data_IF_338319684557
#
_entry.id   IF_338319684557
#
_cell.length_a   1.000
_cell.length_b   1.000
_cell.length_c   1.000
_cell.angle_alpha   90.00
_cell.angle_beta   90.00
_cell.angle_gamma   90.00
#
_symmetry.space_group_name_H-M   'P 1'
#
loop_
_entity.id
_entity.type
_entity.pdbx_description
1 polymer ?
#
# COMPACT_ATOMS: atom_id res chain seq x y z
N UNK A 1 3.30 27.04 28.42
CA UNK A 1 2.51 26.65 26.90
C UNK A 1 3.10 26.48 26.11
N UNK A 2 3.67 25.32 25.77
CA UNK A 2 4.54 24.86 24.65
C UNK A 2 4.00 25.59 23.09
N UNK A 3 4.43 26.10 22.22
CA UNK A 3 4.19 25.94 21.00
C UNK A 3 3.78 24.77 20.27
N UNK A 4 2.88 24.81 19.59
CA UNK A 4 2.15 23.52 18.54
C UNK A 4 3.29 23.31 17.90
N UNK A 5 4.08 21.88 18.13
CA UNK A 5 4.78 21.19 17.00
C UNK A 5 4.41 20.72 16.07
N UNK A 6 4.94 21.41 14.70
CA UNK A 6 4.82 20.78 13.25
C UNK A 6 5.03 19.35 13.55
N UNK A 7 4.10 18.76 12.92
CA UNK A 7 4.17 17.21 12.49
C UNK A 7 4.26 17.13 11.17
N UNK A 8 4.82 16.50 10.47
CA UNK A 8 5.17 15.68 9.81
C UNK A 8 4.49 14.43 9.02
N UNK A 9 4.05 14.32 7.41
CA UNK A 9 3.56 13.10 7.23
C UNK A 9 3.72 12.86 6.02
N UNK A 10 4.34 11.23 5.38
CA UNK A 10 4.59 10.83 4.37
C UNK A 10 3.06 10.05 3.70
N UNK A 11 2.57 10.36 3.02
CA UNK A 11 1.08 9.33 1.95
C UNK A 11 1.77 8.75 0.75
N UNK A 12 1.96 7.27 1.06
CA UNK A 12 2.20 6.63 -0.21
C UNK A 12 1.02 6.47 -1.37
N UNK A 13 1.33 6.39 -2.77
CA UNK A 13 0.22 6.35 -3.85
C UNK A 13 -0.50 7.33 -3.89
N UNK A 14 -0.57 8.68 -3.54
CA UNK A 14 -1.60 9.25 -3.03
C UNK A 14 -1.91 10.45 -4.20
N UNK A 15 -1.82 10.24 -5.36
CA UNK A 15 -2.36 11.16 -5.95
C UNK A 15 -3.65 11.18 -6.78
N UNK A 16 -4.13 9.97 -6.08
CA UNK A 16 -5.60 10.24 -6.40
C UNK A 16 -6.47 8.69 -5.59
N UNK A 17 -7.82 9.04 -5.51
CA UNK A 17 -8.33 8.00 -4.30
C UNK A 17 -8.10 8.25 -3.24
N UNK A 18 -8.32 7.45 -2.07
CA UNK A 18 -8.36 6.72 -0.92
C UNK A 18 -6.87 7.91 -0.04
N UNK A 19 -5.58 7.50 -1.13
CA UNK A 19 -4.41 8.62 -0.63
C UNK A 19 -4.40 10.08 -0.75
N UNK A 20 -5.18 10.79 -1.86
CA UNK A 20 -5.27 11.84 -2.21
C UNK A 20 -6.06 12.65 -0.77
N UNK A 21 -7.41 11.93 -0.67
CA UNK A 21 -8.18 12.30 0.63
C UNK A 21 -7.75 12.65 1.82
N UNK A 22 -6.24 11.43 2.41
CA UNK A 22 -6.16 11.36 3.39
C UNK A 22 -5.15 12.46 3.51
N UNK A 23 -4.14 12.81 2.72
CA UNK A 23 -3.30 14.34 2.02
C UNK A 23 -4.30 14.84 2.62
N UNK A 24 -5.17 15.71 1.88
CA UNK A 24 -6.40 16.84 1.86
C UNK A 24 -6.94 16.83 3.53
N UNK A 25 -7.28 15.49 3.98
CA UNK A 25 -7.43 15.64 5.34
C UNK A 25 -6.34 15.82 6.55
N UNK A 26 -5.41 15.25 6.58
CA UNK A 26 -4.29 15.55 7.33
C UNK A 26 -3.92 17.01 6.92
N UNK A 27 -3.94 18.00 5.91
CA UNK A 27 -3.66 18.88 5.37
C UNK A 27 -4.10 20.16 6.24
N UNK A 28 -5.49 19.38 6.42
CA UNK A 28 -6.61 20.44 6.87
C UNK A 28 -6.77 20.40 8.34
N UNK A 29 -5.76 19.57 8.90
CA UNK A 29 -5.18 19.18 10.39
C UNK A 29 -4.22 20.29 10.75
N UNK A 30 -3.84 20.51 9.96
CA UNK A 30 -2.54 21.73 10.05
C UNK A 30 -1.33 20.60 10.16
N UNK A 31 -0.98 19.68 9.26
CA UNK A 31 0.09 18.62 9.31
C UNK A 31 0.74 18.33 8.26
N UNK A 32 2.40 19.18 8.05
CA UNK A 32 2.79 18.99 6.69
C UNK A 32 2.83 17.59 5.91
N UNK A 33 2.53 17.67 4.99
CA UNK A 33 2.10 16.26 4.51
C UNK A 33 3.24 16.64 2.98
N UNK A 34 3.98 15.51 2.90
CA UNK A 34 4.72 14.56 1.62
C UNK A 34 3.56 13.98 0.84
N UNK A 35 2.89 14.78 -0.21
CA UNK A 35 2.00 13.90 -1.19
C UNK A 35 3.22 13.15 -2.32
N UNK A 36 2.28 11.83 -2.26
CA UNK A 36 3.79 10.89 -3.24
C UNK A 36 3.09 10.41 -3.90
N UNK A 37 3.87 9.74 -5.51
CA UNK A 37 3.18 9.48 -6.66
C UNK A 37 4.26 8.78 -7.08
N UNK A 38 4.29 7.63 -8.09
CA UNK A 38 4.67 6.99 -9.03
C UNK A 38 5.05 7.75 -10.18
N UNK A 39 3.91 8.47 -10.66
CA UNK A 39 4.27 9.59 -12.06
C UNK A 39 4.32 10.40 -11.10
N UNK A 40 4.96 11.36 -11.83
CA UNK A 40 5.61 12.94 -11.65
C UNK A 40 4.80 13.94 -11.56
N UNK A 41 3.76 13.81 -13.26
CA UNK A 41 3.16 14.50 -13.91
C UNK A 41 1.96 14.35 -12.98
N UNK A 42 1.05 13.26 -12.86
CA UNK A 42 0.02 12.95 -11.98
C UNK A 42 0.30 13.54 -10.28
N UNK A 43 1.21 12.78 -9.56
CA UNK A 43 1.65 13.55 -8.70
C UNK A 43 1.69 15.49 -8.42
N UNK A 44 2.00 16.12 -9.36
CA UNK A 44 2.23 17.54 -9.31
C UNK A 44 0.85 18.17 -9.71
N UNK A 45 -0.11 17.29 -10.50
CA UNK A 45 -1.62 17.72 -10.68
C UNK A 45 -2.46 17.65 -9.96
N UNK A 46 -1.88 16.43 -8.85
CA UNK A 46 -2.82 16.40 -7.09
C UNK A 46 -2.37 17.47 -6.65
N UNK A 47 -1.23 17.76 -6.67
CA UNK A 47 -0.24 19.09 -5.79
C UNK A 47 -1.37 20.05 -5.56
N UNK A 48 -1.30 20.57 -6.98
CA UNK A 48 -2.20 21.81 -7.46
C UNK A 48 -3.24 21.85 -7.16
N UNK A 49 -3.98 20.70 -7.65
CA UNK A 49 -5.63 21.05 -6.77
C UNK A 49 -5.66 21.26 -5.65
N UNK A 50 -4.84 20.54 -4.83
CA UNK A 50 -4.64 20.74 -3.08
C UNK A 50 -4.48 21.78 -2.80
N UNK A 51 -3.66 23.00 -3.58
CA UNK A 51 -3.29 24.38 -3.34
C UNK A 51 -4.13 25.28 -3.37
N UNK A 52 -5.00 24.71 -4.67
CA UNK A 52 -6.25 25.01 -5.63
C UNK A 52 -6.95 25.50 -3.83
N UNK A 53 -7.27 24.18 -3.36
CA UNK A 53 -8.27 24.34 -2.22
C UNK A 53 -7.69 24.65 -0.88
N UNK A 54 -6.54 25.78 -1.02
CA UNK A 54 -5.53 26.31 0.22
C UNK A 54 -5.28 25.57 1.36
N UNK A 55 -4.51 24.63 0.69
CA UNK A 55 -3.78 23.73 1.54
C UNK A 55 -2.46 24.02 1.11
N UNK A 56 -1.98 25.32 0.27
CA UNK A 56 -0.61 25.57 -0.61
C UNK A 56 0.61 25.27 0.78
N UNK A 57 0.45 26.03 2.34
CA UNK A 57 1.44 25.46 2.54
C UNK A 57 1.60 24.25 3.58
N UNK A 58 0.78 23.58 3.41
CA UNK A 58 0.55 21.90 4.25
C UNK A 58 0.58 21.04 3.23
N UNK A 59 1.01 20.98 2.09
CA UNK A 59 1.36 19.94 1.02
C UNK A 59 2.35 20.15 -0.02
N UNK A 60 3.61 19.42 0.15
CA UNK A 60 4.70 19.57 -0.95
C UNK A 60 4.73 18.12 -1.50
N UNK A 61 5.05 18.04 -2.71
CA UNK A 61 5.58 17.15 -3.60
C UNK A 61 6.65 16.16 -3.46
N UNK A 62 6.71 15.01 -3.41
CA UNK A 62 7.88 14.08 -3.79
C UNK A 62 7.59 12.77 -4.69
N UNK A 63 8.21 12.61 -5.68
CA UNK A 63 8.23 11.31 -6.11
C UNK A 63 8.67 9.83 -5.42
N UNK A 64 7.52 9.01 -5.72
CA UNK A 64 7.79 7.66 -5.04
C UNK A 64 7.16 6.66 -6.20
N UNK A 65 8.24 5.49 -5.89
CA UNK A 65 7.92 4.28 -6.64
C UNK A 65 8.55 3.54 -5.20
N UNK A 66 7.43 3.08 -4.76
CA UNK A 66 7.66 2.02 -3.11
C UNK A 66 8.36 0.59 -4.24
N UNK A 67 8.09 0.14 -5.51
CA UNK A 67 8.99 -0.64 -6.14
C UNK A 67 10.43 -0.80 -6.00
N UNK A 68 11.00 0.40 -6.11
CA UNK A 68 12.33 0.94 -6.33
C UNK A 68 12.86 1.70 -5.26
N UNK A 69 14.03 0.89 -4.74
CA UNK A 69 14.88 1.05 -3.54
C UNK A 69 15.62 2.41 -3.81
N UNK A 70 15.78 2.91 -4.65
CA UNK A 70 16.38 3.99 -4.89
C UNK A 70 15.69 5.49 -5.20
N UNK A 71 14.36 5.13 -5.59
CA UNK A 71 13.20 6.49 -5.06
C UNK A 71 12.98 6.79 -3.55
N UNK A 72 12.14 5.24 -2.89
CA UNK A 72 12.14 5.32 -1.60
C UNK A 72 13.69 6.03 -0.74
N UNK A 73 14.96 5.21 -1.13
CA UNK A 73 16.11 6.18 -0.78
C UNK A 73 16.00 8.23 -0.81
N UNK A 74 15.40 8.10 -1.94
CA UNK A 74 15.85 9.91 -2.41
C UNK A 74 14.63 10.29 -1.67
N UNK A 75 13.13 9.47 -1.26
CA UNK A 75 12.36 10.29 -0.16
C UNK A 75 12.67 10.31 1.03
N UNK A 76 13.73 9.38 1.48
CA UNK A 76 14.37 9.46 2.63
C UNK A 76 15.22 10.62 3.50
N UNK A 77 15.75 10.96 2.07
CA UNK A 77 16.97 11.99 2.03
C UNK A 77 16.41 13.04 2.22
N UNK A 78 15.01 13.32 0.95
CA UNK A 78 14.45 14.40 1.11
C UNK A 78 13.55 14.82 2.36
N UNK A 79 13.18 13.95 3.23
CA UNK A 79 12.22 14.22 3.63
C UNK A 79 13.30 14.37 4.88
N UNK A 80 14.29 14.00 5.35
CA UNK A 80 15.40 14.15 6.45
C UNK A 80 15.92 15.89 5.93
N UNK A 81 16.09 16.18 4.93
CA UNK A 81 16.60 17.37 4.39
C UNK A 81 15.74 18.50 4.69
N UNK A 82 14.19 18.57 4.59
CA UNK A 82 13.27 19.26 4.56
C UNK A 82 12.95 19.35 6.35
N UNK A 83 12.25 18.50 7.09
CA UNK A 83 12.01 18.47 8.20
C UNK A 83 12.78 18.09 9.59
N UNK A 84 14.29 16.82 8.69
CA UNK A 84 14.81 16.35 9.98
C UNK A 84 14.32 15.14 10.91
N UNK A 85 12.90 14.82 10.67
CA UNK A 85 12.37 14.02 11.31
C UNK A 85 10.82 13.68 10.77
N UNK A 86 10.08 12.51 11.54
CA UNK A 86 8.97 12.16 10.42
C UNK A 86 7.88 11.64 11.79
N UNK A 87 6.65 12.44 11.68
CA UNK A 87 5.93 11.46 12.56
C UNK A 87 4.45 10.73 12.42
N UNK A 88 4.28 10.83 10.80
CA UNK A 88 3.38 9.77 10.01
C UNK A 88 3.84 8.78 8.51
N UNK A 89 3.86 7.80 9.08
CA UNK A 89 3.68 7.03 7.72
C UNK A 89 2.83 6.30 7.22
N UNK A 90 2.33 6.90 6.17
CA UNK A 90 0.56 6.12 5.73
C UNK A 90 1.20 5.34 4.59
N UNK A 91 1.26 3.95 4.61
CA UNK A 91 1.53 3.02 3.48
C UNK A 91 0.15 2.82 2.51
N UNK A 92 0.06 3.49 1.59
CA UNK A 92 -1.57 3.67 1.11
C UNK A 92 -1.11 2.74 -0.34
N UNK A 93 -0.11 3.44 -1.32
CA UNK A 93 0.23 2.86 -2.52
C UNK A 93 -0.23 1.23 -2.52
N UNK A 94 -0.75 0.70 -3.46
CA UNK A 94 -1.76 -0.82 -3.38
C UNK A 94 -2.22 -0.71 -5.07
N UNK A 95 -2.11 -1.91 -5.27
CA UNK A 95 -2.67 -2.90 -6.40
C UNK A 95 -3.34 -3.55 -6.13
N UNK A 96 -4.23 -4.30 -7.26
CA UNK A 96 -5.16 -5.58 -6.90
C UNK A 96 -4.49 -6.48 -7.52
N UNK A 97 -3.36 -6.45 -8.02
CA UNK A 97 -2.31 -7.77 -8.90
C UNK A 97 -3.27 -8.19 -9.59
N UNK A 98 -4.38 -7.79 -10.81
CA UNK A 98 -5.02 -8.10 -11.49
C UNK A 98 -5.40 -7.01 -12.83
N UNK A 99 -5.46 -7.75 -13.86
CA UNK A 99 -6.02 -7.37 -15.28
C UNK A 99 -7.23 -7.03 -14.97
N UNK A 100 -8.07 -5.69 -15.45
CA UNK A 100 -9.54 -5.79 -15.27
C UNK A 100 -10.16 -5.80 -16.76
N UNK A 101 -11.20 -7.06 -17.02
CA UNK A 101 -11.25 -6.91 -18.30
C UNK A 101 -12.67 -6.62 -18.54
N UNK A 102 -13.73 -6.72 -17.18
CA UNK A 102 -14.68 -5.83 -17.14
C UNK A 102 -15.16 -4.97 -16.01
N UNK A 103 -15.25 -4.15 -16.06
CA UNK A 103 -15.24 -2.92 -15.36
C UNK A 103 -16.52 -2.86 -14.12
N UNK A 104 -17.42 -3.44 -14.70
CA UNK A 104 -19.08 -3.77 -14.27
C UNK A 104 -19.26 -4.78 -13.44
N UNK A 105 -18.44 -5.34 -14.03
CA UNK A 105 -18.36 -6.67 -13.32
C UNK A 105 -17.42 -6.78 -11.95
N UNK A 106 -15.93 -5.96 -12.32
CA UNK A 106 -15.05 -6.41 -11.39
C UNK A 106 -15.84 -5.23 -10.45
N UNK A 107 -16.27 -3.89 -10.60
CA UNK A 107 -16.88 -3.42 -9.54
C UNK A 107 -18.06 -4.17 -8.56
N UNK A 108 -18.79 -4.66 -9.16
CA UNK A 108 -19.99 -6.25 -8.94
C UNK A 108 -19.26 -6.86 -7.95
N UNK A 109 -18.20 -7.37 -8.09
CA UNK A 109 -17.02 -8.17 -7.25
C UNK A 109 -16.32 -8.05 -6.36
N UNK A 110 -16.32 -6.45 -6.54
CA UNK A 110 -15.67 -5.69 -4.88
C UNK A 110 -16.76 -5.57 -4.37
N UNK A 111 -18.09 -5.11 -4.94
CA UNK A 111 -18.98 -4.73 -3.77
C UNK A 111 -20.05 -6.06 -3.28
N UNK A 112 -19.83 -7.09 -3.52
CA UNK A 112 -20.24 -8.17 -3.22
C UNK A 112 -18.64 -9.02 -2.57
N UNK A 113 -17.66 -8.52 -2.29
CA UNK A 113 -16.76 -9.29 -1.64
C UNK A 113 -16.27 -10.91 -2.28
N UNK A 114 -16.32 -11.02 -3.69
CA UNK A 114 -16.37 -11.39 -4.17
C UNK A 114 -17.55 -12.74 -4.36
N UNK A 115 -18.88 -12.54 -3.96
CA UNK A 115 -19.64 -13.58 -4.16
C UNK A 115 -20.49 -13.56 -5.19
N UNK A 116 -19.36 -13.31 -6.44
CA UNK A 116 -20.23 -13.37 -7.68
C UNK A 116 -20.09 -14.62 -8.43
N UNK A 117 -20.57 -15.99 -9.12
CA UNK A 117 -20.31 -16.87 -9.91
C UNK A 117 -18.66 -16.70 -10.52
N UNK A 118 -18.10 -17.76 -10.57
CA UNK A 118 -17.02 -18.49 -11.09
C UNK A 118 -16.83 -17.55 -11.96
N UNK A 119 -17.45 -18.10 -13.25
CA UNK A 119 -17.66 -17.66 -14.60
C UNK A 119 -17.63 -16.44 -14.68
N UNK A 120 -18.22 -15.77 -14.11
CA UNK A 120 -18.30 -14.14 -13.68
C UNK A 120 -16.83 -13.48 -13.38
N UNK A 121 -16.46 -13.82 -12.41
CA UNK A 121 -15.20 -13.49 -11.63
C UNK A 121 -13.74 -14.05 -12.59
N UNK A 122 -14.14 -14.75 -13.84
CA UNK A 122 -13.07 -15.12 -14.83
C UNK A 122 -13.24 -13.87 -15.72
N UNK A 123 -14.48 -13.57 -16.49
CA UNK A 123 -14.86 -12.43 -16.85
C UNK A 123 -14.33 -11.49 -16.86
N UNK A 124 -14.61 -11.01 -15.76
CA UNK A 124 -14.49 -9.51 -14.59
C UNK A 124 -12.85 -9.36 -14.97
N UNK A 125 -11.63 -10.30 -14.67
CA UNK A 125 -10.58 -10.04 -14.30
C UNK A 125 -9.34 -11.36 -15.07
N UNK A 126 -8.14 -10.95 -14.60
CA UNK A 126 -7.45 -12.13 -15.34
C UNK A 126 -6.25 -11.86 -14.42
N UNK A 127 -5.68 -12.69 -13.70
CA UNK A 127 -4.57 -12.71 -12.92
C UNK A 127 -3.37 -13.59 -13.72
N UNK A 128 -2.21 -13.07 -13.71
CA UNK A 128 -1.03 -13.74 -14.14
C UNK A 128 0.08 -13.62 -13.52
N UNK A 129 1.09 -14.77 -13.60
CA UNK A 129 2.58 -14.62 -12.82
C UNK A 129 2.89 -13.57 -12.44
N UNK A 130 3.32 -12.03 -13.40
CA UNK A 130 3.58 -10.79 -13.80
C UNK A 130 3.00 -9.86 -12.52
N UNK A 131 1.29 -10.38 -12.89
CA UNK A 131 0.40 -9.17 -11.99
C UNK A 131 0.42 -9.72 -10.49
N UNK A 132 0.38 -11.15 -9.82
CA UNK A 132 0.80 -11.74 -8.71
C UNK A 132 2.22 -10.51 -8.42
N UNK A 133 3.08 -10.96 -9.00
CA UNK A 133 4.67 -10.62 -8.70
C UNK A 133 4.54 -8.91 -8.14
N UNK A 134 3.80 -8.51 -9.39
CA UNK A 134 4.26 -7.39 -8.72
C UNK A 134 3.18 -6.42 -8.10
N UNK A 135 2.07 -7.10 -7.29
CA UNK A 135 1.17 -7.06 -6.52
C UNK A 135 2.13 -7.40 -5.42
N UNK A 136 2.77 -8.14 -5.41
CA UNK A 136 3.77 -8.58 -3.87
C UNK A 136 4.93 -7.73 -3.51
N UNK A 137 5.34 -7.00 -4.84
CA UNK A 137 6.75 -6.20 -4.92
C UNK A 137 5.83 -4.94 -4.23
N UNK A 138 4.40 -4.32 -4.69
CA UNK A 138 4.38 -2.83 -3.96
C UNK A 138 3.37 -3.44 -2.70
N UNK A 139 2.64 -3.95 -2.64
CA UNK A 139 1.87 -4.29 -1.74
C UNK A 139 2.35 -4.46 0.34
N UNK A 140 3.19 -5.33 -0.47
CA UNK A 140 3.95 -6.07 0.58
C UNK A 140 5.22 -5.42 1.09
N UNK A 141 6.45 -5.57 -0.12
CA UNK A 141 7.66 -5.25 -0.04
C UNK A 141 7.60 -3.89 -0.43
N UNK A 142 7.03 -3.77 -1.00
CA UNK A 142 7.10 -1.99 -0.97
C UNK A 142 7.10 -0.89 0.16
N UNK A 143 5.57 -0.96 1.17
CA UNK A 143 5.01 -0.81 2.65
C UNK A 143 6.26 -1.15 3.42
N UNK A 144 6.78 -2.44 3.25
CA UNK A 144 7.87 -2.85 4.49
C UNK A 144 9.55 -1.65 3.87
N UNK A 145 9.99 -1.94 2.55
CA UNK A 145 10.95 -1.13 2.56
C UNK A 145 10.69 0.42 2.93
N UNK A 146 9.68 0.91 2.33
CA UNK A 146 8.84 2.28 2.79
C UNK A 146 9.40 2.50 4.34
N UNK A 147 8.43 1.65 4.50
CA UNK A 147 9.09 1.60 6.63
C UNK A 147 10.04 1.59 7.18
N UNK A 148 10.81 0.91 6.23
CA UNK A 148 12.44 0.87 6.67
C UNK A 148 13.47 1.78 6.56
N UNK A 149 13.26 2.66 5.63
CA UNK A 149 13.99 3.66 5.17
C UNK A 149 13.53 4.81 5.74
N UNK A 150 12.76 4.69 6.32
CA UNK A 150 12.14 6.21 6.81
C UNK A 150 11.73 5.93 8.38
N UNK A 151 11.80 4.66 9.26
CA UNK A 151 12.09 4.12 9.87
C UNK A 151 13.25 4.94 10.65
N UNK A 152 14.17 5.26 10.58
CA UNK A 152 15.05 6.62 11.27
C UNK A 152 14.38 7.68 12.13
N UNK A 153 13.70 7.90 10.63
CA UNK A 153 13.15 9.36 10.67
C UNK A 153 11.78 9.29 11.58
N UNK A 154 11.55 8.44 12.05
CA UNK A 154 10.79 8.02 13.02
C UNK A 154 10.68 8.01 14.03
N UNK A 155 11.68 7.23 14.60
CA UNK A 155 12.48 7.33 15.72
C UNK A 155 13.07 8.69 16.56
N UNK A 156 12.97 9.62 15.31
CA UNK A 156 13.20 11.09 15.99
C UNK A 156 11.98 11.44 16.65
N UNK A 157 10.51 11.56 16.10
CA UNK A 157 8.80 11.55 16.91
C UNK A 157 8.92 11.66 18.14
N UNK A 158 8.32 12.10 18.59
CA UNK A 158 8.15 11.83 20.51
C UNK A 158 6.75 11.02 19.72
N UNK A 159 5.70 10.94 19.00
CA UNK A 159 4.81 9.96 18.68
C UNK A 159 4.69 9.78 17.40
N UNK A 160 5.27 8.48 16.65
CA UNK A 160 5.53 8.05 15.54
C UNK A 160 3.95 7.31 15.37
N UNK A 161 3.35 7.23 14.37
CA UNK A 161 2.84 6.46 13.60
C UNK A 161 2.69 5.93 12.25
N UNK A 162 2.75 4.89 12.06
CA UNK A 162 2.59 4.01 10.80
C UNK A 162 1.14 3.72 10.90
N UNK A 163 0.71 3.73 9.39
CA UNK A 163 -0.66 3.32 9.07
C UNK A 163 -0.33 2.56 7.73
N UNK A 164 -0.81 1.27 7.76
CA UNK A 164 -0.93 0.15 6.71
C UNK A 164 -2.27 0.21 6.24
N UNK A 165 -2.66 0.53 5.03
CA UNK A 165 -4.07 0.43 4.37
C UNK A 165 -4.27 -0.86 4.14
N UNK A 166 -5.02 -1.20 4.62
CA UNK A 166 -5.02 -3.17 4.49
C UNK A 166 -6.64 -3.30 3.84
N UNK A 167 -6.91 -4.79 3.68
CA UNK A 167 -8.51 -4.99 2.57
C UNK A 167 -9.41 -5.84 3.58
N UNK A 168 -10.35 -6.00 3.32
CA UNK A 168 -11.20 -6.61 4.51
C UNK A 168 -10.56 -7.87 3.83
N UNK A 169 -10.26 -8.44 2.46
CA UNK A 169 -9.69 -9.48 2.10
C UNK A 169 -8.78 -10.13 2.75
N UNK A 170 -8.10 -9.54 3.35
CA UNK A 170 -6.74 -9.66 4.09
C UNK A 170 -6.67 -10.74 5.24
N UNK A 171 -7.90 -10.95 5.51
CA UNK A 171 -8.27 -11.58 6.70
C UNK A 171 -7.62 -13.35 6.68
N UNK A 172 -7.26 -13.65 7.80
CA UNK A 172 -6.63 -15.02 8.17
C UNK A 172 -7.60 -16.00 7.17
N UNK A 173 -8.82 -15.91 7.65
CA UNK A 173 -9.86 -16.77 7.32
C UNK A 173 -10.13 -16.75 5.53
N UNK A 174 -9.23 -16.02 4.82
CA UNK A 174 -9.77 -16.01 3.93
C UNK A 174 -8.62 -16.52 2.88
N UNK A 175 -7.40 -16.93 3.40
CA UNK A 175 -6.22 -17.76 3.05
C UNK A 175 -6.45 -19.05 2.99
N UNK A 176 -6.28 -19.71 1.93
CA UNK A 176 -7.06 -20.89 1.10
C UNK A 176 -6.47 -21.69 2.18
N UNK A 177 -4.53 -21.26 1.61
CA UNK A 177 -3.71 -22.47 2.13
C UNK A 177 -3.39 -22.80 3.98
N UNK A 178 -3.65 -24.29 4.48
CA UNK A 178 -3.84 -24.12 5.91
C UNK A 178 -2.08 -24.39 6.35
N UNK A 179 -1.33 -24.26 5.42
CA UNK A 179 0.56 -24.19 6.30
C UNK A 179 0.24 -22.37 6.03
N UNK A 180 -0.24 -22.02 5.53
CA UNK A 180 -0.33 -20.27 5.31
C UNK A 180 -0.48 -19.35 6.31
N UNK A 181 -1.81 -20.16 6.78
CA UNK A 181 -2.96 -19.50 7.72
C UNK A 181 -2.11 -19.86 9.51
N UNK A 182 -1.54 -21.47 9.56
CA UNK A 182 -0.98 -22.20 10.13
C UNK A 182 -0.21 -20.78 10.56
N UNK A 183 0.87 -20.43 9.68
CA UNK A 183 1.92 -19.61 9.71
C UNK A 183 1.24 -18.02 10.29
N UNK A 184 0.90 -17.79 9.39
CA UNK A 184 0.14 -15.97 9.89
C UNK A 184 -0.73 -15.88 11.40
N UNK A 185 -1.19 -17.27 11.60
CA UNK A 185 -2.21 -17.28 12.83
C UNK A 185 -1.22 -17.21 13.97
N UNK A 186 0.00 -17.62 13.85
CA UNK A 186 1.09 -18.08 14.66
C UNK A 186 1.88 -16.89 15.36
N UNK A 187 1.32 -15.55 16.15
CA UNK A 187 1.68 -14.27 16.10
C UNK A 187 3.47 -14.82 17.10
N UNK A 188 3.30 -15.37 18.33
CA UNK A 188 3.93 -15.70 19.30
C UNK A 188 5.59 -15.95 18.50
N UNK A 189 5.55 -16.60 17.13
CA UNK A 189 6.67 -17.08 16.27
C UNK A 189 6.54 -16.59 14.97
N UNK A 190 5.70 -15.74 14.36
CA UNK A 190 5.60 -15.01 13.47
C UNK A 190 6.99 -13.96 13.15
N UNK A 191 7.92 -13.95 12.35
CA UNK A 191 8.74 -13.54 11.61
C UNK A 191 8.65 -13.15 10.28
N UNK A 192 9.59 -12.12 9.84
CA UNK A 192 9.71 -11.67 8.26
C UNK A 192 10.20 -12.91 7.67
N UNK A 193 11.22 -13.59 7.93
CA UNK A 193 11.66 -14.88 7.36
C UNK A 193 10.24 -15.78 6.76
N UNK A 194 9.77 -15.91 7.60
CA UNK A 194 8.10 -16.93 7.94
C UNK A 194 7.10 -16.50 6.84
N UNK A 195 7.30 -14.97 7.05
CA UNK A 195 6.04 -14.79 5.65
C UNK A 195 6.76 -14.69 4.54
N UNK A 196 8.39 -14.15 4.66
CA UNK A 196 8.61 -14.87 3.09
C UNK A 196 8.63 -15.96 2.62
N UNK A 197 8.71 -16.76 3.04
CA UNK A 197 8.79 -18.20 2.94
C UNK A 197 7.33 -18.26 2.40
N UNK A 198 6.41 -17.75 3.39
CA UNK A 198 4.94 -18.16 2.74
C UNK A 198 4.86 -17.29 0.94
N UNK A 199 5.46 -16.04 0.95
CA UNK A 199 5.16 -15.37 -0.04
C UNK A 199 5.92 -16.43 -1.72
N UNK A 200 6.91 -16.48 -1.05
CA UNK A 200 7.67 -17.66 -2.02
C UNK A 200 7.08 -18.85 -2.72
N UNK A 201 6.47 -19.65 -1.80
CA UNK A 201 5.84 -20.89 -2.18
C UNK A 201 4.69 -20.38 -2.55
N UNK A 202 4.09 -19.35 -2.72
CA UNK A 202 2.74 -18.47 -3.18
C UNK A 202 3.01 -18.39 -4.82
N UNK A 203 4.22 -17.79 -4.66
CA UNK A 203 4.46 -17.24 -6.10
C UNK A 203 4.81 -18.44 -6.66
N UNK A 204 6.08 -19.39 -6.07
CA UNK A 204 6.06 -20.46 -6.96
C UNK A 204 4.98 -21.80 -7.33
N UNK A 205 3.77 -21.63 -6.62
CA UNK A 205 3.01 -22.65 -6.92
C UNK A 205 2.03 -21.59 -8.09
N UNK A 206 1.91 -20.36 -8.37
CA UNK A 206 1.31 -19.68 -9.14
C UNK A 206 2.39 -19.92 -10.45
N UNK A 207 3.66 -19.93 -10.62
CA UNK A 207 4.56 -20.45 -11.53
C UNK A 207 3.69 -21.51 -12.72
N UNK A 208 3.82 -22.53 -11.47
CA UNK A 208 3.46 -24.22 -11.75
C UNK A 208 2.29 -24.00 -12.19
N UNK A 209 1.64 -23.41 -11.98
CA UNK A 209 -0.07 -23.49 -12.32
C UNK A 209 -0.50 -23.97 -11.46
N UNK A 210 -0.29 -24.62 -10.75
CA UNK A 210 -0.87 -25.67 -9.05
C UNK A 210 -1.39 -25.11 -8.07
N UNK A 211 -1.67 -23.59 -8.21
CA UNK A 211 -3.42 -23.05 -7.87
C UNK A 211 -4.27 -23.81 -8.39
N UNK A 212 -5.61 -24.13 -7.15
CA UNK A 212 -6.40 -24.52 -7.92
C UNK A 212 -6.96 -22.84 -8.63
N UNK A 213 -7.68 -23.05 -9.80
CA UNK A 213 -8.21 -21.98 -9.89
C UNK A 213 -9.53 -21.94 -9.39
N UNK A 214 -9.48 -21.61 -8.50
CA UNK A 214 -11.14 -20.99 -7.61
C UNK A 214 -10.57 -19.51 -7.55
N UNK A 215 -11.38 -19.10 -8.43
CA UNK A 215 -11.36 -17.57 -9.05
C UNK A 215 -11.64 -16.61 -7.92
N UNK A 216 -11.55 -16.97 -6.77
CA UNK A 216 -11.86 -15.88 -5.47
C UNK A 216 -10.83 -15.04 -5.92
N UNK A 217 -11.15 -13.65 -5.59
CA UNK A 217 -10.07 -12.61 -5.11
C UNK A 217 -9.57 -12.68 -3.96
N UNK A 218 -9.46 -13.83 -3.36
CA UNK A 218 -8.86 -14.70 -2.81
C UNK A 218 -7.03 -14.68 -2.76
N UNK A 219 -6.80 -14.03 -4.46
CA UNK A 219 -5.60 -14.20 -4.54
C UNK A 219 -4.96 -12.82 -3.80
N UNK A 220 -5.53 -11.71 -3.84
CA UNK A 220 -5.43 -10.20 -2.83
C UNK A 220 -5.15 -10.70 -1.29
N UNK A 221 -6.20 -11.63 -0.95
CA UNK A 221 -5.81 -11.70 0.30
C UNK A 221 -4.27 -11.85 1.42
N UNK A 222 -3.48 -12.05 1.06
CA UNK A 222 -2.11 -12.51 1.53
C UNK A 222 -1.26 -11.77 1.96
N UNK A 223 -1.66 -9.95 1.32
CA UNK A 223 -0.72 -9.02 1.47
C UNK A 223 -1.13 -7.52 1.78
N UNK A 224 -2.11 -7.90 2.58
CA UNK A 224 -2.95 -6.70 3.62
C UNK A 224 -2.89 -6.69 4.89
N UNK A 225 -1.50 -7.03 5.40
CA UNK A 225 -1.94 -7.36 6.76
C UNK A 225 -1.39 -6.05 7.50
#
# INVERSE_FOLDING_TARGET
MGEPRERYAVVTGANKGIGLEIVKQLASAVIKVVLTSRDEKRGLHALETLKASGLSDFVVFHQLDVADASSVASLADFVKSQFGKLDILVNNAGIGGVEIKDSDLFTSAIITNGALPDEELRRAVTQTYESAKECIQINYYGAKRTFEYLLPLLQLSDSPRVVNVSSGAGKIESVSNEWAKGVFSDVENLTDERIDEVIKEFIKDFEQGSLERKVGLVYSSLYYC
#
